data_IF_226907378272
#
_entry.id   IF_226907378272
#
_cell.length_a   1.000
_cell.length_b   1.000
_cell.length_c   1.000
_cell.angle_alpha   90.00
_cell.angle_beta   90.00
_cell.angle_gamma   90.00
#
_symmetry.space_group_name_H-M   'P 1'
#
loop_
_entity.id
_entity.type
_entity.pdbx_description
1 polymer ?
#
# COMPACT_ATOMS: atom_id res chain seq x y z
N UNK A 1 -3.11 4.99 -5.64
CA UNK A 1 -2.35 5.55 -5.92
C UNK A 1 -2.77 6.60 -6.53
N UNK A 2 -2.71 8.30 -5.93
CA UNK A 2 -3.43 9.39 -6.66
C UNK A 2 -2.41 9.88 -8.26
N UNK A 3 -1.41 8.74 -8.38
CA UNK A 3 -0.78 9.68 -9.59
C UNK A 3 -1.05 8.84 -10.61
N UNK A 4 -2.02 7.61 -10.97
CA UNK A 4 -2.23 7.18 -12.01
C UNK A 4 -3.61 7.95 -12.56
N UNK A 5 -3.36 8.30 -13.67
CA UNK A 5 -4.65 8.58 -14.19
C UNK A 5 -5.84 7.58 -14.73
N UNK A 6 -6.92 8.93 -15.04
CA UNK A 6 -8.06 7.99 -15.13
C UNK A 6 -8.49 7.10 -16.40
N UNK A 7 -7.73 6.79 -17.31
CA UNK A 7 -7.39 6.29 -18.34
C UNK A 7 -6.53 4.96 -18.07
N UNK A 8 -5.04 5.02 -17.42
CA UNK A 8 -4.81 4.01 -16.78
C UNK A 8 -5.35 3.16 -15.59
N UNK A 9 -6.42 3.60 -15.25
CA UNK A 9 -7.56 3.10 -14.36
C UNK A 9 -8.40 2.07 -15.35
N UNK A 10 -8.92 2.46 -15.98
CA UNK A 10 -9.79 1.89 -16.42
C UNK A 10 -9.31 0.68 -17.51
N UNK A 11 -7.85 0.77 -17.88
CA UNK A 11 -7.44 -0.25 -18.47
C UNK A 11 -6.86 -1.31 -17.78
N UNK A 12 -6.49 -1.24 -16.41
CA UNK A 12 -6.16 -1.86 -15.61
C UNK A 12 -7.13 -2.56 -14.35
N UNK A 13 -7.80 -1.90 -13.98
CA UNK A 13 -8.84 -2.07 -12.78
C UNK A 13 -9.62 -3.78 -13.75
N UNK A 14 -10.16 -3.83 -14.24
CA UNK A 14 -10.86 -5.10 -15.13
C UNK A 14 -9.79 -5.87 -15.23
N UNK A 15 -8.59 -5.77 -15.07
CA UNK A 15 -7.75 -7.30 -15.30
C UNK A 15 -7.62 -7.29 -13.69
N UNK A 16 -7.56 -6.21 -12.86
CA UNK A 16 -7.52 -6.80 -11.22
C UNK A 16 -8.61 -7.46 -10.93
N UNK A 17 -9.73 -7.07 -11.20
CA UNK A 17 -11.19 -7.78 -10.71
C UNK A 17 -11.11 -9.38 -11.24
N UNK A 18 -10.41 -9.94 -12.04
CA UNK A 18 -10.08 -10.85 -12.89
C UNK A 18 -9.11 -12.07 -11.89
N UNK A 19 -8.41 -11.16 -10.87
CA UNK A 19 -7.18 -11.80 -9.87
C UNK A 19 -8.04 -11.90 -8.23
N UNK A 20 -8.21 -13.22 -8.32
CA UNK A 20 -7.86 -13.42 -6.87
C UNK A 20 -7.37 -14.40 -6.29
N UNK A 21 -7.28 -13.74 -4.87
CA UNK A 21 -6.43 -14.24 -4.03
C UNK A 21 -6.85 -14.89 -2.44
N UNK A 22 -6.61 -15.94 -2.09
CA UNK A 22 -8.18 -16.68 -0.61
C UNK A 22 -6.77 -16.79 0.13
N UNK A 23 -5.31 -17.04 -0.35
CA UNK A 23 -4.73 -17.08 0.65
C UNK A 23 -2.79 -16.22 0.88
N UNK A 24 -2.31 -15.81 2.11
CA UNK A 24 -0.95 -15.11 1.82
C UNK A 24 -0.13 -15.29 1.07
N UNK A 25 0.12 -16.78 0.66
CA UNK A 25 0.98 -17.55 -0.18
C UNK A 25 0.56 -16.89 -1.89
N UNK A 26 -0.88 -16.68 -2.33
CA UNK A 26 -1.36 -16.21 -3.32
C UNK A 26 -1.51 -14.95 -3.65
N UNK A 27 -1.55 -14.08 -2.64
CA UNK A 27 -1.25 -12.62 -2.76
C UNK A 27 0.21 -12.56 -2.81
N UNK A 28 1.29 -13.27 -2.38
CA UNK A 28 2.77 -12.77 -2.51
C UNK A 28 2.81 -13.77 -3.69
N UNK A 29 2.87 -14.17 -4.48
CA UNK A 29 3.03 -14.95 -5.52
C UNK A 29 2.69 -14.18 -7.04
N UNK A 30 1.13 -13.55 -6.56
CA UNK A 30 1.14 -12.39 -7.86
C UNK A 30 1.88 -11.36 -7.53
N UNK A 31 2.02 -10.58 -6.01
CA UNK A 31 2.72 -9.55 -5.89
C UNK A 31 3.77 -9.33 -6.44
N UNK A 32 4.46 -10.85 -6.61
CA UNK A 32 6.02 -10.72 -6.59
C UNK A 32 6.02 -11.41 -8.26
N UNK A 33 5.24 -11.58 -8.86
CA UNK A 33 4.84 -11.73 -10.36
C UNK A 33 4.39 -10.79 -11.44
N UNK A 34 3.84 -9.84 -10.64
CA UNK A 34 4.03 -8.51 -11.21
C UNK A 34 5.01 -7.45 -10.90
N UNK A 35 6.03 -7.81 -10.14
CA UNK A 35 7.33 -7.32 -9.78
C UNK A 35 8.27 -7.56 -10.90
N UNK A 36 8.05 -8.95 -11.19
CA UNK A 36 8.88 -9.42 -12.03
C UNK A 36 8.97 -9.07 -13.07
N UNK A 37 7.15 -9.43 -13.77
CA UNK A 37 7.10 -8.25 -14.71
C UNK A 37 7.53 -7.05 -15.46
N UNK A 38 7.20 -6.34 -14.53
CA UNK A 38 8.01 -4.93 -14.53
C UNK A 38 9.27 -4.57 -14.93
N UNK A 39 9.71 -5.63 -13.66
CA UNK A 39 11.58 -5.68 -14.25
C UNK A 39 11.72 -6.03 -15.12
N UNK A 40 11.17 -7.26 -15.89
CA UNK A 40 11.47 -7.75 -17.49
C UNK A 40 10.99 -6.87 -18.38
N UNK A 41 9.95 -6.32 -18.00
CA UNK A 41 9.74 -5.32 -19.09
C UNK A 41 10.26 -4.25 -20.14
N UNK A 42 9.86 -4.53 -21.51
CA UNK A 42 10.84 -3.73 -22.17
C UNK A 42 12.16 -3.73 -22.45
N UNK A 43 12.89 -4.62 -21.74
CA UNK A 43 14.55 -4.59 -21.91
C UNK A 43 14.73 -5.99 -21.69
N UNK A 44 15.86 -6.61 -22.38
CA UNK A 44 16.74 -7.80 -22.27
C UNK A 44 17.37 -8.10 -20.93
N UNK A 45 17.90 -7.08 -20.54
CA UNK A 45 18.78 -7.13 -19.09
C UNK A 45 18.02 -5.89 -17.82
N UNK A 46 17.59 -6.13 -16.90
CA UNK A 46 17.28 -5.46 -16.14
C UNK A 46 18.57 -5.08 -15.05
N UNK A 47 18.54 -3.73 -15.01
CA UNK A 47 19.86 -2.45 -14.20
C UNK A 47 19.12 -2.68 -12.95
N UNK A 48 20.47 -1.97 -11.82
CA UNK A 48 20.28 -1.76 -10.63
C UNK A 48 19.04 -0.62 -10.17
N UNK A 49 18.84 0.60 -11.22
CA UNK A 49 17.87 1.11 -11.60
C UNK A 49 15.99 0.87 -11.39
N UNK A 50 16.39 -0.27 -11.86
CA UNK A 50 14.81 -0.84 -11.84
C UNK A 50 14.61 -1.39 -10.51
N UNK A 51 15.43 -2.29 -10.43
CA UNK A 51 15.47 -2.99 -9.35
C UNK A 51 14.99 -1.69 -7.85
N UNK A 52 15.56 -0.81 -7.84
CA UNK A 52 15.34 -0.14 -6.77
C UNK A 52 14.18 1.01 -6.85
N UNK A 53 13.92 1.15 -8.21
CA UNK A 53 12.47 1.19 -8.43
C UNK A 53 10.74 0.67 -7.66
N UNK A 54 11.11 -0.54 -8.14
CA UNK A 54 10.62 -2.14 -7.86
C UNK A 54 9.97 -1.78 -6.09
N UNK A 55 11.41 -1.69 -5.66
CA UNK A 55 11.36 -2.12 -4.08
C UNK A 55 10.95 -0.76 -3.76
N UNK A 56 11.39 0.70 -4.53
CA UNK A 56 10.19 2.40 -3.70
C UNK A 56 8.92 1.84 -4.36
N UNK A 57 8.51 1.26 -5.23
CA UNK A 57 7.01 0.99 -6.18
C UNK A 57 6.40 0.22 -3.84
N UNK A 58 7.09 -1.31 -3.93
CA UNK A 58 6.34 -2.42 -2.98
C UNK A 58 6.92 -0.82 -1.29
N UNK A 59 7.62 -0.14 -1.14
CA UNK A 59 7.27 0.43 0.25
C UNK A 59 6.30 1.37 -0.20
N UNK A 60 6.40 1.84 -1.13
CA UNK A 60 5.23 3.02 -0.74
C UNK A 60 3.89 2.15 -0.82
N UNK A 61 3.64 1.18 -1.17
CA UNK A 61 2.58 0.09 -1.47
C UNK A 61 2.05 0.00 0.00
N UNK A 62 2.88 -0.39 0.89
CA UNK A 62 3.22 -1.38 2.38
C UNK A 62 2.71 -0.38 3.06
N UNK A 63 3.21 0.97 3.04
CA UNK A 63 3.56 2.48 3.61
C UNK A 63 1.87 2.89 3.80
N UNK A 64 0.98 2.89 2.38
CA UNK A 64 -0.23 3.22 1.78
C UNK A 64 -1.12 2.35 2.63
N UNK A 65 -1.15 0.88 2.24
CA UNK A 65 -2.32 0.07 2.82
C UNK A 65 -1.84 0.06 4.33
N UNK A 66 -0.63 0.65 5.50
CA UNK A 66 -1.04 0.86 6.66
C UNK A 66 -1.37 1.93 7.07
N UNK A 67 -1.31 2.98 6.54
CA UNK A 67 -1.92 4.33 6.44
C UNK A 67 -3.14 4.54 6.12
N UNK A 68 -3.74 4.25 5.46
CA UNK A 68 -5.25 4.12 5.00
C UNK A 68 -6.34 2.96 5.70
N UNK A 69 -5.34 1.80 6.07
CA UNK A 69 -6.25 0.61 6.56
C UNK A 69 -6.14 0.40 7.78
N UNK A 70 -4.40 -0.15 8.24
CA UNK A 70 -4.23 -0.84 9.56
C UNK A 70 -4.41 0.34 10.45
N UNK A 71 -3.91 1.78 10.37
CA UNK A 71 -3.73 2.67 11.23
C UNK A 71 -5.30 3.01 11.63
N UNK A 72 -6.36 3.34 11.19
CA UNK A 72 -7.75 3.42 11.47
C UNK A 72 -8.28 2.08 12.00
N UNK A 73 -7.96 0.86 11.70
CA UNK A 73 -8.66 -0.41 12.09
C UNK A 73 -7.84 -0.13 13.55
N UNK A 74 -6.50 0.28 13.53
CA UNK A 74 -5.70 -0.01 15.02
C UNK A 74 -6.46 0.78 15.97
N UNK A 75 -6.91 1.88 15.80
CA UNK A 75 -7.07 3.08 15.89
C UNK A 75 -8.66 2.94 16.45
N UNK A 76 -9.68 1.77 16.12
CA UNK A 76 -10.40 1.34 16.95
C UNK A 76 -10.26 -0.10 17.59
N UNK A 77 -9.34 -0.72 17.30
CA UNK A 77 -8.42 -1.62 18.76
C UNK A 77 -8.30 -0.84 19.78
N UNK A 78 -7.64 0.00 19.66
CA UNK A 78 -7.58 0.72 20.97
C UNK A 78 -8.43 1.05 21.94
N UNK A 79 -9.35 1.96 20.65
CA UNK A 79 -10.58 2.29 22.04
C UNK A 79 -11.36 1.26 22.59
N UNK A 80 -11.28 -0.36 21.81
CA UNK A 80 -11.93 -1.44 22.66
C UNK A 80 -11.56 -2.33 23.46
N UNK A 81 -10.15 -2.03 23.11
CA UNK A 81 -9.13 -3.50 24.21
C UNK A 81 -7.96 -2.32 24.84
N UNK A 82 -8.34 -0.75 24.59
CA UNK A 82 -6.96 -0.12 25.23
C UNK A 82 -5.42 0.19 24.47
N UNK A 83 -5.07 1.32 24.94
CA UNK A 83 -3.35 1.25 24.19
C UNK A 83 -2.40 0.85 25.24
N UNK A 84 -1.43 0.69 24.19
CA UNK A 84 -0.23 0.13 25.00
C UNK A 84 0.73 1.23 25.15
N UNK A 85 0.80 2.39 24.99
CA UNK A 85 1.42 3.43 24.96
C UNK A 85 1.06 4.11 25.97
N UNK A 86 1.63 4.55 26.57
CA UNK A 86 1.39 5.14 28.63
C UNK A 86 1.19 6.75 28.03
N UNK A 87 2.08 7.12 26.84
CA UNK A 87 1.96 8.85 26.54
C UNK A 87 1.51 8.69 25.22
N UNK A 88 -0.29 9.53 25.61
CA UNK A 88 -1.10 10.20 24.79
C UNK A 88 -0.90 11.32 24.40
N UNK A 89 -0.52 12.25 23.33
CA UNK A 89 -0.68 13.42 22.99
C UNK A 89 -2.00 13.82 23.47
N UNK A 90 -2.43 14.47 24.20
CA UNK A 90 -3.62 14.96 24.78
C UNK A 90 -3.78 16.27 23.83
N UNK A 91 -4.95 15.82 22.75
CA UNK A 91 -5.56 16.52 21.58
C UNK A 91 -6.10 17.31 21.43
N UNK A 92 -6.54 18.12 23.39
CA UNK A 92 -7.80 19.16 22.97
C UNK A 92 -7.22 20.30 22.80
N UNK A 93 -6.54 20.75 22.06
CA UNK A 93 -6.16 21.97 22.03
C UNK A 93 -5.94 22.94 20.28
N UNK A 94 -7.51 22.22 19.72
CA UNK A 94 -7.76 23.03 18.27
C UNK A 94 -9.05 23.06 18.12
N UNK A 95 -9.50 23.71 19.41
CA UNK A 95 -10.82 24.65 18.53
C UNK A 95 -10.84 25.76 19.59
N UNK A 96 -9.88 27.18 19.22
CA UNK A 96 -10.00 28.33 19.32
C UNK A 96 -10.08 29.34 18.39
N UNK A 97 -10.97 29.51 17.80
CA UNK A 97 -11.53 31.15 16.29
C UNK A 97 -10.60 31.99 17.45
N UNK A 98 -9.41 32.55 16.81
CA UNK A 98 -8.81 34.21 16.41
C UNK A 98 -9.88 34.89 15.34
#
# INVERSE_FOLDING_TARGET
MPYINEEGRKFLDPKLDEIYTHTPGELNYVVTSLVDAYINSHVEDPNYARYNEAIGVLECAKLELYRRLVAPYEDKKILENGDVFRYTVDTKERNEPQ
#
